data_IF_990667245730
#
_entry.id   IF_990667245730
#
_cell.length_a   1.000
_cell.length_b   1.000
_cell.length_c   1.000
_cell.angle_alpha   90.00
_cell.angle_beta   90.00
_cell.angle_gamma   90.00
#
_symmetry.space_group_name_H-M   'P 1'
#
loop_
_entity.id
_entity.type
_entity.pdbx_description
1 polymer ?
#
# COMPACT_ATOMS: atom_id res chain seq x y z
N UNK A 1 3.84 -28.89 23.00
CA UNK A 1 2.33 -29.75 23.71
C UNK A 1 1.63 -30.36 22.32
N UNK A 2 0.56 -31.07 23.15
CA UNK A 2 -0.83 -31.12 21.80
C UNK A 2 -0.88 -29.71 21.40
N UNK A 3 -1.49 -29.07 22.28
CA UNK A 3 -1.54 -27.27 22.54
C UNK A 3 -0.42 -26.39 21.10
N UNK A 4 0.31 -26.28 21.71
CA UNK A 4 1.20 -26.11 20.26
C UNK A 4 1.18 -26.64 18.91
N UNK A 5 0.78 -27.94 18.59
CA UNK A 5 0.42 -28.56 17.53
C UNK A 5 -0.95 -28.08 16.88
N UNK A 6 -1.89 -27.92 17.77
CA UNK A 6 -3.21 -27.09 17.38
C UNK A 6 -3.09 -25.90 17.32
N UNK A 7 -2.50 -24.71 17.75
CA UNK A 7 -1.89 -23.39 17.68
C UNK A 7 -1.19 -23.28 16.23
N UNK A 8 -0.45 -24.00 15.86
CA UNK A 8 0.22 -24.51 14.76
C UNK A 8 -0.41 -24.72 13.65
N UNK A 9 -1.45 -25.38 13.68
CA UNK A 9 -2.47 -26.15 12.56
C UNK A 9 -3.17 -24.77 12.27
N UNK A 10 -3.81 -23.49 13.35
CA UNK A 10 -4.62 -22.84 13.04
C UNK A 10 -3.86 -22.16 12.28
N UNK A 11 -2.59 -21.64 12.33
CA UNK A 11 -1.54 -20.74 11.59
C UNK A 11 -2.07 -21.48 9.85
N UNK A 12 -1.29 -23.10 10.10
CA UNK A 12 -1.62 -23.10 8.43
C UNK A 12 -2.72 -23.03 8.15
N UNK A 13 -4.10 -23.33 8.50
CA UNK A 13 -4.93 -23.31 8.18
C UNK A 13 -5.68 -21.91 8.40
N UNK A 14 -4.98 -20.93 8.41
CA UNK A 14 -5.47 -18.94 8.27
C UNK A 14 -5.33 -18.49 7.18
N UNK A 15 -5.02 -19.48 6.13
CA UNK A 15 -5.32 -19.10 4.56
C UNK A 15 -6.71 -18.76 4.37
N UNK A 16 -7.29 -20.33 5.27
CA UNK A 16 -9.06 -20.65 4.52
C UNK A 16 -10.01 -19.40 4.71
N UNK A 17 -9.72 -18.77 6.12
CA UNK A 17 -10.75 -17.56 6.28
C UNK A 17 -10.11 -16.28 5.12
N UNK A 18 -8.80 -15.99 4.79
CA UNK A 18 -8.44 -14.98 3.88
C UNK A 18 -9.14 -15.31 2.92
N UNK A 19 -8.97 -16.44 2.10
CA UNK A 19 -9.09 -16.79 0.85
C UNK A 19 -10.76 -16.34 0.60
N UNK A 20 -11.91 -17.50 1.61
CA UNK A 20 -12.93 -16.94 1.58
C UNK A 20 -13.07 -15.60 1.41
N UNK A 21 -12.79 -14.42 2.28
CA UNK A 21 -13.04 -13.00 1.96
C UNK A 21 -12.22 -12.55 1.24
N UNK A 22 -11.35 -12.88 0.28
CA UNK A 22 -11.18 -12.87 -1.33
C UNK A 22 -12.00 -12.71 -2.24
N UNK A 23 -12.36 -14.17 -2.15
CA UNK A 23 -13.26 -14.81 -3.13
C UNK A 23 -14.58 -13.93 -3.34
N UNK A 24 -15.07 -13.60 -1.31
CA UNK A 24 -16.21 -13.11 -1.86
C UNK A 24 -15.92 -11.48 -2.23
N UNK A 25 -14.72 -10.85 -2.37
CA UNK A 25 -14.76 -9.63 -3.13
C UNK A 25 -14.58 -9.61 -4.22
N UNK A 26 -13.73 -10.66 -4.68
CA UNK A 26 -13.75 -10.95 -6.30
C UNK A 26 -15.06 -11.27 -6.91
N UNK A 27 -16.05 -11.84 -6.60
CA UNK A 27 -17.31 -12.23 -6.99
C UNK A 27 -18.22 -11.04 -6.78
N UNK A 28 -17.80 -9.77 -5.55
CA UNK A 28 -18.83 -8.36 -5.76
C UNK A 28 -19.88 -8.74 -4.91
N UNK A 29 -19.95 -10.37 -4.18
CA UNK A 29 -20.81 -10.43 -2.89
C UNK A 29 -21.42 -9.53 -1.93
N UNK A 30 -20.41 -8.81 -1.61
CA UNK A 30 -20.49 -7.87 -0.69
C UNK A 30 -21.36 -6.66 -1.14
N UNK A 31 -21.47 -5.93 -2.35
CA UNK A 31 -22.09 -4.84 -2.42
C UNK A 31 -23.40 -5.44 -3.00
N UNK A 32 -23.43 -6.73 -3.43
CA UNK A 32 -24.55 -6.84 -3.97
C UNK A 32 -25.87 -7.73 -2.90
N UNK A 33 -25.31 -7.72 -1.92
CA UNK A 33 -26.05 -7.69 -0.65
C UNK A 33 -26.24 -6.50 0.05
N UNK A 34 -25.35 -5.65 0.09
CA UNK A 34 -25.47 -4.34 0.57
C UNK A 34 -26.76 -3.60 -0.35
N UNK A 35 -27.15 -3.90 -1.30
CA UNK A 35 -28.07 -3.29 -2.53
C UNK A 35 -29.29 -4.15 -1.76
N UNK A 36 -29.62 -5.01 -1.86
CA UNK A 36 -30.24 -6.30 -1.53
C UNK A 36 -29.89 -6.86 -0.55
N UNK A 37 -30.48 -7.50 1.06
CA UNK A 37 -30.55 -9.08 1.27
C UNK A 37 -31.36 -9.98 0.49
N UNK A 38 -30.48 -11.10 0.53
CA UNK A 38 -31.40 -12.23 -0.50
C UNK A 38 -30.58 -13.63 -0.02
N UNK A 39 -31.36 -14.40 -1.02
CA UNK A 39 -31.09 -15.98 -0.61
C UNK A 39 -29.84 -16.16 -1.67
N UNK A 40 -29.08 -17.44 -1.08
CA UNK A 40 -28.07 -17.87 -1.89
C UNK A 40 -28.91 -17.90 -3.33
N UNK A 41 -29.96 -18.65 -3.98
CA UNK A 41 -30.20 -18.64 -5.39
C UNK A 41 -30.56 -16.86 -5.76
N UNK A 42 -31.19 -16.07 -5.18
CA UNK A 42 -30.67 -14.70 -5.61
C UNK A 42 -29.76 -14.02 -5.89
N UNK A 43 -29.04 -13.74 -5.01
CA UNK A 43 -27.28 -13.41 -5.02
C UNK A 43 -26.88 -14.64 -6.17
N UNK A 44 -26.73 -15.49 -6.43
CA UNK A 44 -26.31 -16.47 -7.43
C UNK A 44 -26.46 -16.02 -9.20
N UNK A 45 -28.08 -16.02 -9.26
CA UNK A 45 -28.61 -15.13 -10.46
C UNK A 45 -28.43 -13.91 -10.68
N UNK A 46 -28.21 -12.62 -9.74
CA UNK A 46 -27.71 -11.85 -9.82
C UNK A 46 -26.52 -11.46 -10.39
N UNK A 47 -25.35 -12.73 -9.81
CA UNK A 47 -24.33 -12.53 -10.13
C UNK A 47 -23.74 -13.00 -11.09
N UNK A 48 -24.65 -14.01 -11.96
CA UNK A 48 -24.40 -15.38 -12.77
C UNK A 48 -23.82 -16.14 -12.10
N UNK A 49 -23.69 -16.57 -11.25
CA UNK A 49 -22.84 -17.57 -10.23
C UNK A 49 -23.73 -19.05 -9.90
N UNK A 50 -22.56 -19.89 -9.86
CA UNK A 50 -22.98 -21.42 -9.48
C UNK A 50 -23.73 -21.20 -8.06
N UNK A 51 -25.15 -21.64 -7.86
CA UNK A 51 -26.31 -21.38 -6.45
C UNK A 51 -25.50 -22.43 -5.35
N UNK A 52 -24.93 -23.42 -5.65
CA UNK A 52 -24.86 -24.26 -4.99
C UNK A 52 -23.39 -24.02 -4.49
N UNK A 53 -22.28 -23.93 -4.81
CA UNK A 53 -20.87 -23.00 -4.42
C UNK A 53 -21.38 -22.17 -4.30
N UNK A 54 -22.04 -21.04 -4.34
CA UNK A 54 -22.34 -19.77 -3.77
C UNK A 54 -22.65 -19.58 -2.19
N UNK A 55 -23.80 -20.84 -1.95
CA UNK A 55 -24.06 -20.83 -0.75
C UNK A 55 -22.98 -21.68 0.45
N UNK A 56 -22.17 -22.04 -0.13
CA UNK A 56 -20.94 -22.86 0.84
C UNK A 56 -19.96 -21.72 1.45
N UNK A 57 -20.20 -20.31 -0.11
CA UNK A 57 -19.27 -19.37 0.29
C UNK A 57 -20.09 -18.04 1.39
N UNK A 58 -21.08 -18.28 1.29
CA UNK A 58 -22.27 -17.32 2.17
C UNK A 58 -22.45 -18.09 3.29
N UNK A 59 -22.71 -18.98 3.56
CA UNK A 59 -22.47 -19.67 4.48
C UNK A 59 -21.42 -19.75 5.38
N UNK A 60 -20.11 -19.73 4.78
CA UNK A 60 -18.89 -19.20 5.24
C UNK A 60 -18.93 -18.09 5.56
N UNK A 61 -18.94 -17.08 5.10
CA UNK A 61 -18.88 -15.55 5.27
C UNK A 61 -19.79 -15.33 6.85
N UNK A 62 -21.27 -16.07 6.86
CA UNK A 62 -21.60 -16.00 7.22
C UNK A 62 -21.32 -16.32 8.94
N UNK A 63 -20.82 -17.76 8.94
CA UNK A 63 -20.04 -18.26 9.75
C UNK A 63 -18.65 -17.47 10.83
N UNK A 64 -18.23 -16.49 9.72
CA UNK A 64 -16.85 -15.53 10.34
C UNK A 64 -17.99 -14.16 10.44
N UNK A 65 -18.72 -14.04 10.35
CA UNK A 65 -19.36 -12.73 11.26
C UNK A 65 -19.50 -11.69 9.74
N UNK A 66 -19.50 -12.16 8.56
CA UNK A 66 -19.59 -10.68 7.74
C UNK A 66 -20.99 -10.56 7.22
N UNK A 67 -21.58 -11.64 6.96
CA UNK A 67 -23.10 -11.66 6.97
C UNK A 67 -23.50 -12.05 7.94
N UNK A 68 -25.06 -11.80 8.05
CA UNK A 68 -25.86 -12.90 8.73
C UNK A 68 -27.01 -14.08 8.58
N UNK A 69 -26.99 -14.80 8.56
CA UNK A 69 -28.58 -15.55 7.99
C UNK A 69 -29.92 -15.80 9.01
N UNK A 70 -30.65 -15.26 8.00
CA UNK A 70 -31.91 -15.07 8.74
C UNK A 70 -33.02 -16.09 7.58
N UNK A 71 -33.30 -17.57 8.50
CA UNK A 71 -33.88 -18.64 7.28
C UNK A 71 -32.86 -18.68 5.90
N UNK A 72 -33.33 -18.70 5.26
CA UNK A 72 -32.08 -18.69 3.78
C UNK A 72 -31.92 -17.05 3.71
N UNK A 73 -32.30 -16.54 3.57
CA UNK A 73 -32.08 -15.03 3.64
C UNK A 73 -30.68 -14.39 4.31
N UNK A 74 -29.52 -14.08 3.44
CA UNK A 74 -28.34 -13.57 3.66
C UNK A 74 -28.52 -11.88 3.87
N UNK A 75 -27.76 -11.41 4.92
CA UNK A 75 -27.76 -10.07 5.01
C UNK A 75 -26.31 -9.43 5.27
N UNK A 76 -25.92 -8.88 5.14
CA UNK A 76 -24.55 -7.72 5.47
C UNK A 76 -24.62 -6.90 6.93
N UNK A 77 -23.51 -7.57 7.36
CA UNK A 77 -23.34 -7.10 8.69
C UNK A 77 -22.15 -5.70 8.59
N UNK A 78 -22.28 -4.80 9.20
CA UNK A 78 -21.42 -3.69 9.10
C UNK A 78 -19.83 -4.24 9.50
N UNK A 79 -19.58 -5.40 9.36
CA UNK A 79 -18.50 -5.73 9.10
C UNK A 79 -17.95 -6.26 7.60
N UNK A 80 -19.16 -6.50 7.03
CA UNK A 80 -19.08 -7.23 5.43
C UNK A 80 -19.71 -5.97 5.20
N UNK A 81 -20.12 -4.73 5.51
CA UNK A 81 -20.61 -3.20 4.59
C UNK A 81 -19.20 -2.67 4.45
N UNK A 82 -17.96 -3.16 5.37
CA UNK A 82 -16.45 -2.12 4.75
C UNK A 82 -15.99 -3.10 3.52
N UNK A 83 -16.48 -4.28 3.27
CA UNK A 83 -16.24 -4.66 1.70
C UNK A 83 -17.20 -4.44 0.33
N UNK A 84 -18.31 -3.48 0.45
CA UNK A 84 -18.90 -3.57 0.02
C UNK A 84 -18.38 -1.96 -1.11
N UNK A 85 -18.91 -1.52 -2.28
CA UNK A 85 -18.78 -0.53 -3.04
C UNK A 85 -19.07 0.42 -3.05
N UNK A 86 -20.37 0.55 -2.60
CA UNK A 86 -20.93 1.13 -2.21
C UNK A 86 -20.80 2.08 -0.82
N UNK A 87 -19.70 1.61 -0.01
CA UNK A 87 -19.55 2.41 1.32
C UNK A 87 -18.64 3.70 1.38
N UNK A 88 -18.84 5.15 1.59
CA UNK A 88 -17.56 5.94 1.84
C UNK A 88 -16.12 5.20 1.99
N UNK A 89 -16.42 4.50 3.42
CA UNK A 89 -15.80 3.81 4.06
C UNK A 89 -15.33 2.55 3.99
N UNK A 90 -15.58 1.70 2.47
CA UNK A 90 -14.83 0.68 2.01
C UNK A 90 -13.19 0.70 1.84
N UNK A 91 -12.89 -0.78 2.66
CA UNK A 91 -11.60 -1.44 2.00
C UNK A 91 -11.40 -2.21 1.04
N UNK A 92 -12.56 -2.21 0.14
CA UNK A 92 -12.40 -3.24 -0.54
C UNK A 92 -11.66 -2.77 -1.74
N UNK A 93 -11.35 -1.95 -2.12
CA UNK A 93 -9.87 -1.96 -2.86
C UNK A 93 -8.58 -2.63 -2.31
N UNK A 94 -8.39 -2.57 -1.12
CA UNK A 94 -7.01 -3.46 -0.40
C UNK A 94 -7.20 -4.53 -0.63
N UNK A 95 -8.39 -4.88 -0.36
CA UNK A 95 -9.04 -6.66 -0.30
C UNK A 95 -8.89 -7.21 -2.00
N UNK A 96 -9.14 -6.54 -2.91
CA UNK A 96 -8.53 -6.73 -4.04
C UNK A 96 -7.47 -6.95 -4.36
N UNK A 97 -6.58 -5.66 -4.29
CA UNK A 97 -5.17 -5.90 -3.72
C UNK A 97 -4.44 -7.01 -3.40
N UNK A 98 -5.03 -7.71 -2.25
CA UNK A 98 -4.35 -8.29 -1.68
C UNK A 98 -5.02 -9.66 -2.59
N UNK A 99 -5.65 -9.87 -3.25
CA UNK A 99 -6.07 -11.13 -4.15
C UNK A 99 -5.07 -11.07 -5.44
N UNK A 100 -4.66 -9.90 -5.85
CA UNK A 100 -3.63 -9.91 -6.75
C UNK A 100 -2.56 -10.62 -6.06
N UNK A 101 -2.16 -10.15 -4.49
CA UNK A 101 -0.74 -10.73 -3.99
C UNK A 101 -0.80 -12.23 -4.11
N UNK A 102 -1.66 -12.63 -3.77
CA UNK A 102 -2.17 -14.06 -3.35
C UNK A 102 -1.54 -14.61 -4.61
N UNK A 103 -1.75 -14.25 -5.88
CA UNK A 103 -1.07 -14.71 -6.96
C UNK A 103 0.51 -15.05 -6.98
N UNK A 104 1.10 -13.53 -6.51
CA UNK A 104 2.22 -13.51 -6.90
C UNK A 104 3.03 -14.63 -5.73
N UNK A 105 2.00 -15.16 -4.06
CA UNK A 105 2.55 -15.26 -3.57
C UNK A 105 2.59 -17.33 -3.38
N UNK A 106 1.32 -17.40 -4.13
CA UNK A 106 1.27 -18.74 -4.76
C UNK A 106 3.01 -19.51 -5.41
N UNK A 107 3.75 -18.70 -6.03
CA UNK A 107 5.05 -18.75 -6.55
C UNK A 107 6.29 -18.73 -5.34
N UNK A 108 5.85 -18.14 -4.53
CA UNK A 108 6.75 -18.36 -2.92
C UNK A 108 8.14 -19.14 -3.27
N UNK A 109 7.40 -20.56 -3.12
CA UNK A 109 8.05 -21.80 -3.21
C UNK A 109 9.49 -22.31 -3.79
N UNK A 110 8.81 -22.05 -5.07
CA UNK A 110 9.74 -21.55 -6.30
C UNK A 110 10.47 -20.79 -6.38
N UNK A 111 10.11 -19.24 -5.95
CA UNK A 111 11.24 -18.41 -5.65
C UNK A 111 12.44 -18.38 -5.18
N UNK A 112 11.92 -19.02 -3.48
CA UNK A 112 13.04 -19.79 -2.89
C UNK A 112 13.84 -20.45 -2.78
N UNK A 113 13.35 -21.60 -3.89
CA UNK A 113 14.22 -22.60 -4.21
C UNK A 113 15.00 -21.76 -5.52
N UNK A 114 14.69 -21.64 -6.15
CA UNK A 114 15.49 -21.04 -7.73
C UNK A 114 16.00 -19.44 -7.18
N UNK A 115 15.94 -18.92 -6.18
CA UNK A 115 16.70 -17.65 -6.25
C UNK A 115 16.49 -16.29 -7.51
N UNK A 116 15.41 -16.81 -8.28
CA UNK A 116 14.74 -16.11 -8.94
C UNK A 116 13.49 -16.38 -9.44
N UNK A 117 13.07 -14.34 -9.70
CA UNK A 117 11.82 -14.12 -9.82
C UNK A 117 11.34 -14.07 -11.13
N UNK A 118 9.71 -15.18 -11.36
CA UNK A 118 9.70 -15.80 -12.37
C UNK A 118 8.41 -14.84 -12.68
N UNK A 119 8.71 -14.00 -13.56
CA UNK A 119 7.72 -12.84 -13.85
C UNK A 119 6.22 -14.00 -14.73
N UNK A 120 5.75 -13.84 -13.74
CA UNK A 120 4.54 -14.72 -15.00
C UNK A 120 4.39 -13.71 -16.67
N UNK A 121 4.62 -14.36 -17.44
CA UNK A 121 4.24 -14.02 -18.65
C UNK A 121 2.77 -13.98 -18.93
N UNK A 122 2.08 -12.36 -19.08
CA UNK A 122 0.79 -11.78 -19.34
C UNK A 122 0.32 -11.21 -18.59
N UNK A 123 0.70 -10.68 -17.22
CA UNK A 123 0.14 -10.09 -16.16
C UNK A 123 0.76 -8.64 -16.16
N UNK A 124 0.43 -7.48 -17.38
CA UNK A 124 0.77 -6.33 -17.09
C UNK A 124 -0.22 -5.70 -16.10
N UNK A 125 -0.24 -5.21 -14.98
CA UNK A 125 -1.33 -4.67 -13.86
C UNK A 125 -1.92 -3.84 -14.89
N UNK A 126 -3.65 -4.80 -15.16
CA UNK A 126 -4.36 -4.10 -15.99
C UNK A 126 -5.09 -2.70 -15.03
N UNK A 127 -5.78 -1.93 -16.20
CA UNK A 127 -5.75 -0.42 -15.04
C UNK A 127 -6.78 -1.03 -13.83
N UNK A 128 -7.71 -2.18 -13.63
CA UNK A 128 -8.15 -2.26 -12.54
C UNK A 128 -7.56 -3.15 -11.04
N UNK A 129 -6.47 -3.71 -11.48
CA UNK A 129 -5.20 -3.93 -10.32
C UNK A 129 -4.61 -2.51 -10.22
N UNK A 130 -4.16 -1.54 -10.85
CA UNK A 130 -3.68 -0.53 -10.55
C UNK A 130 -4.36 0.94 -9.84
N UNK A 131 -6.20 0.18 -10.24
CA UNK A 131 -7.17 1.55 -9.43
C UNK A 131 -7.13 0.36 -8.08
N UNK A 132 -7.40 -1.04 -7.56
CA UNK A 132 -7.38 -1.15 -6.39
C UNK A 132 -5.78 -1.11 -5.75
N UNK A 133 -4.53 -1.42 -6.32
CA UNK A 133 -3.68 -0.25 -5.66
C UNK A 133 -3.79 0.76 -5.42
N UNK A 134 -3.95 1.59 -5.56
CA UNK A 134 -3.98 3.06 -5.37
C UNK A 134 -4.95 3.80 -4.26
N UNK A 135 -6.11 2.87 -4.54
CA UNK A 135 -7.33 2.60 -3.58
C UNK A 135 -6.81 2.22 -2.59
N UNK A 136 -6.39 1.08 -2.31
CA UNK A 136 -5.67 0.49 -1.10
C UNK A 136 -4.60 1.13 -0.32
N UNK A 137 -3.69 1.56 -0.95
CA UNK A 137 -2.32 2.75 -0.75
C UNK A 137 -3.44 4.11 0.34
N UNK A 138 -4.47 4.47 -0.04
CA UNK A 138 -5.35 5.32 0.52
C UNK A 138 -5.78 4.65 1.91
N UNK A 139 -6.22 3.27 1.75
CA UNK A 139 -7.35 3.02 2.99
C UNK A 139 -6.08 2.76 3.67
N UNK A 140 -4.75 2.36 3.68
CA UNK A 140 -3.82 2.04 4.50
C UNK A 140 -2.91 3.40 4.81
N UNK A 141 -3.19 4.20 4.35
CA UNK A 141 -2.50 5.67 4.39
C UNK A 141 -3.36 6.46 4.90
N UNK A 142 -4.86 6.71 5.41
CA UNK A 142 -5.49 7.57 6.02
C UNK A 142 -5.31 8.13 7.32
N UNK A 143 -5.10 7.39 8.31
CA UNK A 143 -4.78 7.66 9.52
C UNK A 143 -3.14 7.68 10.15
N UNK A 144 -2.38 6.77 9.20
CA UNK A 144 -0.75 6.93 9.45
C UNK A 144 -0.57 8.12 8.75
N UNK A 145 -0.69 8.86 7.26
CA UNK A 145 -0.27 9.85 7.09
C UNK A 145 -0.98 11.44 7.79
N UNK A 146 -1.55 11.02 8.59
CA UNK A 146 -1.60 12.24 9.11
C UNK A 146 -0.55 12.12 10.50
N UNK A 147 -0.47 10.60 11.22
CA UNK A 147 0.18 10.90 12.28
C UNK A 147 1.69 11.12 11.70
N UNK A 148 2.10 10.32 10.35
CA UNK A 148 3.95 10.88 9.92
C UNK A 148 3.87 12.05 9.86
N UNK A 149 2.64 12.99 8.85
CA UNK A 149 2.73 14.53 8.81
C UNK A 149 2.86 15.47 10.20
N UNK A 150 2.14 14.94 11.30
CA UNK A 150 2.74 15.24 12.65
C UNK A 150 3.66 14.72 13.15
N UNK A 151 4.54 14.35 12.96
CA UNK A 151 5.71 13.29 13.13
C UNK A 151 7.12 14.50 12.62
N UNK A 152 6.82 15.02 11.73
CA UNK A 152 7.49 15.33 10.71
C UNK A 152 7.30 17.12 11.27
N UNK A 153 8.43 17.97 11.66
CA UNK A 153 8.38 19.52 11.57
C UNK A 153 8.24 19.94 10.63
N UNK A 154 6.93 19.30 9.57
CA UNK A 154 6.87 20.33 7.63
C UNK A 154 6.66 21.42 7.80
N UNK A 155 6.66 22.83 9.56
CA UNK A 155 6.14 24.07 9.04
C UNK A 155 6.97 24.40 8.64
N UNK A 156 8.33 24.20 8.91
CA UNK A 156 9.94 24.70 8.10
C UNK A 156 9.99 25.05 6.57
N UNK A 157 9.47 24.34 5.82
CA UNK A 157 9.20 23.88 4.83
C UNK A 157 8.23 24.94 3.82
N UNK A 158 8.48 24.71 2.21
CA UNK A 158 8.16 25.97 1.89
C UNK A 158 6.71 24.70 1.04
N UNK A 159 7.72 23.84 0.01
CA UNK A 159 7.34 23.10 -1.05
C UNK A 159 7.57 21.65 -1.08
N UNK A 160 6.65 20.47 -0.63
CA UNK A 160 6.55 19.14 -1.02
C UNK A 160 6.89 18.61 -1.95
N UNK A 161 7.99 17.61 -2.65
CA UNK A 161 8.14 16.95 -3.30
C UNK A 161 7.53 15.48 -3.51
N UNK A 162 6.35 15.06 -3.63
CA UNK A 162 5.86 13.69 -3.18
C UNK A 162 6.00 13.04 -4.65
N UNK A 163 7.01 11.71 -4.10
CA UNK A 163 7.73 10.87 -5.69
C UNK A 163 7.07 9.67 -5.03
N UNK A 164 6.34 9.17 -6.03
CA UNK A 164 5.60 8.28 -6.33
C UNK A 164 3.85 8.37 -4.73
N UNK A 165 3.70 9.62 -5.26
CA UNK A 165 2.65 9.88 -4.04
C UNK A 165 1.41 9.14 -4.51
N UNK A 166 1.10 8.64 -5.59
CA UNK A 166 -0.13 7.89 -5.48
C UNK A 166 -1.36 8.59 -5.81
N UNK A 167 -2.47 8.39 -4.95
CA UNK A 167 -3.51 9.02 -4.78
C UNK A 167 -3.08 10.24 -3.97
N UNK A 168 -2.08 10.37 -3.46
CA UNK A 168 -1.98 11.80 -3.01
C UNK A 168 -2.75 11.81 -1.58
N UNK A 169 -2.51 10.83 -0.72
CA UNK A 169 -3.24 10.79 0.53
C UNK A 169 -1.76 11.43 1.82
N UNK A 170 -0.62 10.74 1.60
CA UNK A 170 0.52 11.45 2.30
C UNK A 170 0.42 13.16 1.73
N UNK A 171 0.05 13.12 0.34
CA UNK A 171 0.41 14.68 0.35
C UNK A 171 -0.92 15.86 0.76
N UNK A 172 -2.21 15.12 0.98
CA UNK A 172 -3.20 15.70 1.26
C UNK A 172 -2.95 16.04 3.05
N UNK A 173 -2.38 14.63 3.41
CA UNK A 173 -2.06 15.43 5.06
C UNK A 173 -0.40 16.27 5.72
N UNK A 174 -0.17 16.16 4.94
CA UNK A 174 1.26 17.23 4.80
C UNK A 174 0.62 18.72 4.62
N UNK A 175 -0.40 18.75 3.69
CA UNK A 175 -1.29 20.11 3.23
C UNK A 175 -2.24 20.66 4.62
N UNK A 176 -2.95 19.76 4.82
CA UNK A 176 -3.91 20.06 5.85
C UNK A 176 -3.41 19.94 6.83
N UNK A 177 -1.96 19.71 7.77
CA UNK A 177 -1.66 20.07 8.81
C UNK A 177 -0.73 21.32 8.88
N UNK A 178 0.10 22.11 8.24
CA UNK A 178 0.48 22.75 7.32
C UNK A 178 -0.22 23.99 6.26
N UNK A 179 -0.96 24.99 6.34
CA UNK A 179 -1.40 25.60 5.74
C UNK A 179 -0.89 26.26 4.37
N UNK A 180 0.16 26.88 4.99
CA UNK A 180 1.32 27.25 3.99
C UNK A 180 2.02 26.48 3.17
N UNK A 181 1.91 25.40 3.19
CA UNK A 181 2.99 24.17 2.32
C UNK A 181 2.21 23.93 1.22
N UNK A 182 3.32 24.05 0.05
CA UNK A 182 2.32 23.85 -1.44
C UNK A 182 3.14 21.88 -1.61
N UNK A 183 2.68 21.71 -2.85
CA UNK A 183 3.27 20.03 -3.07
C UNK A 183 3.50 20.30 -4.79
N UNK A 184 4.56 19.39 -5.16
CA UNK A 184 4.47 19.11 -6.52
C UNK A 184 4.06 16.75 -6.02
N UNK A 185 3.31 16.75 -6.86
CA UNK A 185 2.95 15.61 -6.85
C UNK A 185 3.46 14.69 -8.21
N UNK A 186 4.76 13.97 -7.91
CA UNK A 186 5.35 12.90 -9.00
C UNK A 186 4.68 11.58 -9.01
N UNK A 187 4.57 11.20 -10.36
CA UNK A 187 3.81 9.69 -10.08
C UNK A 187 3.65 9.43 -11.94
N UNK A 188 3.40 7.98 -12.27
CA UNK A 188 3.21 7.76 -13.61
C UNK A 188 1.98 8.50 -13.82
N UNK A 189 2.09 8.54 -15.47
CA UNK A 189 0.79 9.30 -16.47
C UNK A 189 -0.46 8.57 -15.96
N UNK A 190 -0.39 7.60 -15.82
CA UNK A 190 -2.18 6.57 -15.61
C UNK A 190 -2.52 6.74 -14.10
N UNK A 191 -1.63 7.75 -12.96
CA UNK A 191 -2.24 7.78 -11.83
C UNK A 191 -2.53 9.14 -11.65
N UNK A 192 -1.82 10.02 -12.21
CA UNK A 192 -2.10 11.53 -12.09
C UNK A 192 -3.77 11.81 -11.96
N UNK A 193 -4.35 11.14 -13.17
CA UNK A 193 -5.55 11.32 -12.73
C UNK A 193 -6.45 11.22 -11.69
N UNK A 194 -5.81 10.43 -10.84
CA UNK A 194 -6.88 9.36 -9.99
C UNK A 194 -6.61 10.67 -8.96
N UNK A 195 -4.95 10.45 -8.21
CA UNK A 195 -4.45 11.53 -7.08
C UNK A 195 -4.73 13.18 -7.49
N UNK A 196 -5.73 13.43 -8.92
CA UNK A 196 -6.02 14.80 -8.79
C UNK A 196 -7.39 14.35 -8.50
N UNK A 197 -7.85 13.56 -9.05
CA UNK A 197 -9.72 13.66 -8.64
C UNK A 197 -10.19 13.34 -6.86
N UNK A 198 -8.59 12.85 -6.28
CA UNK A 198 -8.89 12.44 -4.99
C UNK A 198 -8.69 13.85 -3.86
N UNK A 199 -7.66 14.49 -4.59
CA UNK A 199 -6.96 15.79 -3.88
C UNK A 199 -8.25 17.12 -4.21
N UNK A 200 -8.91 16.62 -5.42
CA UNK A 200 -10.06 17.82 -5.03
C UNK A 200 -11.69 17.32 -4.00
N UNK A 201 -11.92 16.53 -4.10
CA UNK A 201 -12.26 16.06 -3.08
C UNK A 201 -12.08 16.30 -1.76
N UNK A 202 -10.60 16.46 -1.34
CA UNK A 202 -10.20 17.27 -0.34
C UNK A 202 -10.09 18.86 -0.70
N UNK A 203 -10.43 19.38 -1.55
CA UNK A 203 -10.03 20.85 -1.98
C UNK A 203 -8.37 21.55 -1.84
N UNK A 204 -7.59 20.61 -2.42
CA UNK A 204 -6.37 20.56 -2.09
C UNK A 204 -5.93 21.26 -3.23
N UNK A 205 -6.61 20.83 -4.58
CA UNK A 205 -5.70 21.06 -5.76
C UNK A 205 -5.52 22.17 -6.24
N UNK A 206 -5.80 22.99 -5.75
CA UNK A 206 -5.01 24.92 -5.77
C UNK A 206 -3.44 24.86 -5.27
N UNK A 207 -3.08 24.44 -4.11
CA UNK A 207 -1.71 23.84 -3.76
C UNK A 207 -0.93 22.59 -4.32
N UNK A 208 -1.48 21.84 -5.24
CA UNK A 208 -1.05 20.69 -5.46
C UNK A 208 -0.67 21.02 -7.56
N UNK A 209 0.56 20.85 -7.66
CA UNK A 209 1.19 20.91 -9.00
C UNK A 209 1.46 19.49 -9.47
N UNK A 210 0.78 19.03 -10.42
CA UNK A 210 0.70 17.47 -10.97
C UNK A 210 1.46 17.20 -12.32
N UNK A 211 3.02 16.39 -11.79
CA UNK A 211 3.57 16.25 -12.74
C UNK A 211 3.81 14.70 -13.31
N UNK A 212 3.50 14.20 -14.45
CA UNK A 212 4.08 13.01 -14.63
C UNK A 212 5.15 12.59 -15.08
N UNK A 213 5.49 11.44 -14.86
CA UNK A 213 7.67 10.88 -14.84
C UNK A 213 7.48 9.59 -14.61
N UNK A 214 8.43 8.55 -14.65
CA UNK A 214 9.05 7.67 -14.24
C UNK A 214 10.33 7.75 -13.37
N UNK A 215 10.33 8.01 -12.08
CA UNK A 215 11.29 8.30 -11.78
C UNK A 215 12.43 7.51 -11.97
N UNK A 216 12.95 6.19 -12.69
CA UNK A 216 13.75 5.47 -12.86
C UNK A 216 14.50 5.89 -13.51
N UNK A 217 13.36 6.35 -15.06
CA UNK A 217 14.41 6.79 -16.39
C UNK A 217 14.18 8.77 -16.13
N UNK A 218 13.22 9.26 -15.86
CA UNK A 218 13.29 10.82 -15.76
C UNK A 218 13.79 11.55 -14.78
N UNK A 219 14.38 12.84 -14.70
CA UNK A 219 14.28 13.45 -13.88
C UNK A 219 13.55 14.15 -12.87
N UNK A 220 13.81 14.56 -11.69
CA UNK A 220 12.58 14.60 -10.84
C UNK A 220 12.48 16.76 -10.81
N UNK A 221 11.57 16.99 -11.09
CA UNK A 221 10.89 18.42 -10.47
C UNK A 221 11.69 19.35 -9.36
N UNK A 222 12.61 19.97 -9.91
CA UNK A 222 13.61 20.93 -9.38
C UNK A 222 12.52 21.80 -8.31
N UNK A 223 12.96 22.78 -7.35
CA UNK A 223 12.45 23.58 -6.09
C UNK A 223 11.76 23.62 -5.05
N UNK A 224 11.59 21.94 -4.82
CA UNK A 224 11.11 21.66 -3.39
C UNK A 224 12.13 22.11 -2.42
N UNK A 225 11.93 22.30 -1.29
CA UNK A 225 12.65 22.08 0.25
C UNK A 225 12.29 21.02 0.96
N UNK A 226 11.35 19.92 0.75
CA UNK A 226 11.25 18.70 1.40
C UNK A 226 10.45 17.82 0.24
N UNK A 227 11.43 16.55 0.43
CA UNK A 227 10.71 15.63 -0.30
C UNK A 227 10.12 14.32 0.49
N UNK A 228 9.56 13.73 -0.52
CA UNK A 228 9.59 12.21 0.31
C UNK A 228 9.38 10.66 -0.69
N UNK A 229 9.55 9.98 0.32
CA UNK A 229 9.77 8.54 -0.83
C UNK A 229 9.12 7.76 0.36
N UNK A 230 7.58 7.39 0.00
CA UNK A 230 6.90 6.56 1.16
C UNK A 230 6.42 5.25 0.35
N UNK A 231 6.99 4.36 1.15
CA UNK A 231 6.35 2.76 0.02
C UNK A 231 7.13 2.81 -1.24
N UNK A 232 8.20 3.70 -1.15
CA UNK A 232 9.12 3.38 -2.70
C UNK A 232 10.15 2.72 -2.61
N UNK A 233 11.25 3.03 -1.54
CA UNK A 233 12.32 2.14 -1.40
C UNK A 233 12.36 0.70 -1.28
N UNK A 234 11.65 -0.06 -0.47
CA UNK A 234 11.42 -1.19 -0.79
C UNK A 234 11.14 -2.01 -1.91
N UNK A 235 11.11 -1.05 -3.21
CA UNK A 235 10.57 -2.25 -4.60
C UNK A 235 11.71 -1.90 -5.51
N UNK A 236 12.81 -0.96 -5.25
CA UNK A 236 13.75 -0.58 -5.60
C UNK A 236 14.87 -1.66 -5.04
N UNK A 237 16.19 -1.87 -5.75
CA UNK A 237 17.01 -2.93 -5.32
C UNK A 237 18.20 -1.59 -5.06
N UNK A 238 19.68 -1.95 -3.93
CA UNK A 238 19.99 -0.71 -3.48
C UNK A 238 20.48 0.15 -4.13
N UNK A 239 21.05 -0.44 -5.51
CA UNK A 239 21.48 0.50 -6.55
C UNK A 239 20.86 1.09 -7.01
N UNK A 240 19.18 0.63 -7.21
CA UNK A 240 18.31 1.80 -7.95
C UNK A 240 17.97 3.01 -6.57
N UNK A 241 17.94 2.29 -5.44
CA UNK A 241 17.64 3.45 -4.09
C UNK A 241 19.13 4.72 -4.30
N UNK A 242 19.97 4.38 -4.41
CA UNK A 242 21.38 4.73 -4.22
C UNK A 242 21.02 6.20 -5.95
N UNK A 243 20.21 5.75 -6.82
CA UNK A 243 20.11 6.39 -8.32
C UNK A 243 19.51 7.46 -7.94
N UNK A 244 17.96 6.56 -7.02
CA UNK A 244 16.52 7.89 -6.82
C UNK A 244 17.39 8.36 -5.67
N UNK A 245 18.06 8.24 -5.09
CA UNK A 245 18.57 9.49 -4.05
C UNK A 245 19.53 10.60 -4.38
N UNK A 246 19.72 9.72 -5.07
CA UNK A 246 21.42 10.92 -6.16
C UNK A 246 20.18 12.22 -7.08
N UNK A 247 18.85 11.77 -7.62
CA UNK A 247 18.44 12.61 -8.29
C UNK A 247 17.36 13.32 -7.16
N UNK A 248 16.85 12.72 -6.11
CA UNK A 248 16.27 13.88 -5.23
C UNK A 248 17.50 14.81 -4.74
N UNK A 249 18.43 14.25 -4.15
CA UNK A 249 19.50 15.26 -3.95
C UNK A 249 19.77 16.71 -4.86
N UNK A 250 19.53 16.25 -6.35
CA UNK A 250 19.83 17.29 -7.07
C UNK A 250 18.50 17.90 -7.51
N UNK A 251 16.92 17.19 -6.74
CA UNK A 251 15.88 18.19 -7.34
C UNK A 251 15.72 19.01 -5.54
N UNK A 252 16.08 18.46 -4.70
CA UNK A 252 15.95 19.36 -3.80
C UNK A 252 16.74 20.68 -3.85
N UNK A 253 16.52 21.96 -2.97
CA UNK A 253 16.82 23.15 -2.95
C UNK A 253 17.74 22.85 -1.85
N UNK A 254 18.92 23.68 -1.39
CA UNK A 254 19.78 23.58 -0.57
C UNK A 254 19.37 23.73 0.73
N UNK A 255 20.08 23.02 1.88
CA UNK A 255 19.02 23.32 3.47
C UNK A 255 17.61 22.19 3.11
N UNK A 256 17.10 21.38 2.43
CA UNK A 256 16.08 21.19 2.35
C UNK A 256 16.34 19.71 2.22
N UNK A 257 15.21 18.91 2.99
CA UNK A 257 15.26 17.34 3.61
C UNK A 257 14.32 16.70 2.70
N UNK A 258 15.25 15.01 2.62
CA UNK A 258 14.48 13.81 2.27
C UNK A 258 13.55 12.97 3.47
N UNK A 259 12.75 12.87 3.35
CA UNK A 259 12.06 11.98 3.96
C UNK A 259 11.32 10.66 3.44
N UNK A 260 12.20 10.12 4.19
CA UNK A 260 11.87 8.07 3.53
C UNK A 260 10.76 7.74 4.68
N UNK A 261 9.85 6.82 3.97
CA UNK A 261 8.95 6.36 5.17
C UNK A 261 8.42 5.27 4.52
N UNK A 262 8.84 3.77 5.45
CA UNK A 262 9.47 2.33 5.25
C UNK A 262 9.15 1.12 6.06
N UNK A 263 9.49 -0.11 5.64
CA UNK A 263 9.60 -1.12 6.49
C UNK A 263 11.14 -0.93 6.83
N UNK A 264 11.31 -0.25 8.56
CA UNK A 264 12.82 -0.13 8.80
C UNK A 264 13.74 -0.92 9.26
N UNK A 265 14.17 -1.79 9.14
CA UNK A 265 14.48 -3.10 9.75
C UNK A 265 15.75 -2.69 10.57
N UNK A 266 15.97 -4.19 11.95
CA UNK A 266 16.94 -4.02 12.36
C UNK A 266 18.11 -5.03 12.24
N UNK A 267 19.02 -4.47 12.47
CA UNK A 267 20.42 -5.45 12.37
C UNK A 267 20.67 -6.79 11.75
N UNK A 268 19.62 -7.48 12.42
CA UNK A 268 19.01 -9.11 12.60
C UNK A 268 18.29 -9.20 11.17
N UNK A 269 17.75 -8.17 10.54
CA UNK A 269 16.30 -8.33 9.87
C UNK A 269 15.21 -9.39 10.06
N UNK A 270 15.11 -9.28 11.58
CA UNK A 270 14.17 -10.09 12.11
C UNK A 270 12.86 -9.32 12.98
N UNK A 271 13.19 -7.73 12.94
CA UNK A 271 12.16 -6.88 13.41
C UNK A 271 11.85 -5.73 12.40
N UNK A 272 10.82 -4.90 12.53
CA UNK A 272 9.90 -5.48 13.13
C UNK A 272 9.53 -7.40 12.11
N UNK A 273 8.89 -7.82 12.99
CA UNK A 273 8.04 -9.21 12.02
C UNK A 273 7.86 -9.07 11.31
N UNK A 274 6.94 -7.62 10.86
CA UNK A 274 6.16 -7.65 9.56
C UNK A 274 6.89 -7.01 8.63
N UNK A 275 8.15 -6.63 8.74
CA UNK A 275 8.79 -6.44 7.66
C UNK A 275 9.77 -7.03 7.29
N UNK A 276 9.43 -8.26 8.22
CA UNK A 276 10.61 -9.89 7.78
C UNK A 276 9.57 -10.70 6.69
N UNK A 277 8.21 -10.26 6.71
CA UNK A 277 6.88 -11.00 6.28
C UNK A 277 7.24 -9.77 4.78
N UNK A 278 7.15 -8.61 4.88
CA UNK A 278 6.70 -7.75 3.65
C UNK A 278 7.89 -8.17 2.71
N UNK A 279 9.28 -8.07 3.44
CA UNK A 279 10.75 -8.85 2.25
C UNK A 279 10.22 -9.85 1.38
N UNK A 280 9.06 -10.90 1.78
CA UNK A 280 9.28 -12.33 0.85
C UNK A 280 8.04 -11.06 0.07
N UNK A 281 7.41 -10.60 0.73
CA UNK A 281 6.25 -9.50 -0.53
C UNK A 281 6.93 -8.84 -1.57
N UNK A 282 8.54 -7.98 -1.11
CA UNK A 282 9.31 -7.56 -2.08
C UNK A 282 9.45 -8.97 -3.16
N UNK A 283 10.07 -10.19 -2.50
CA UNK A 283 11.28 -10.62 -2.99
C UNK A 283 10.00 -11.59 -4.13
N UNK A 284 8.89 -11.60 -3.96
CA UNK A 284 7.64 -11.98 -5.13
C UNK A 284 7.58 -11.28 -6.01
N UNK A 285 7.19 -10.09 -5.94
CA UNK A 285 6.71 -9.06 -6.36
C UNK A 285 7.46 -8.50 -7.64
N UNK A 286 8.99 -8.16 -7.25
CA UNK A 286 9.76 -7.05 -7.46
C UNK A 286 10.81 -8.24 -7.85
N UNK A 287 11.51 -7.59 -9.16
CA UNK A 287 12.93 -8.20 -9.30
C UNK A 287 14.17 -8.03 -8.42
N UNK A 288 14.17 -7.05 -7.55
CA UNK A 288 15.17 -6.99 -6.51
C UNK A 288 15.12 -6.39 -5.64
N UNK A 289 13.41 -6.11 -4.78
CA UNK A 289 13.16 -5.32 -4.01
C UNK A 289 13.34 -6.16 -2.41
N UNK A 290 13.38 -5.13 -1.49
CA UNK A 290 13.43 -5.82 -0.07
C UNK A 290 12.87 -4.87 1.07
N UNK A 291 13.01 -5.16 1.70
CA UNK A 291 13.33 -4.01 3.04
C UNK A 291 14.40 -3.91 3.93
N UNK A 292 14.80 -2.96 4.37
CA UNK A 292 16.08 -2.14 4.55
C UNK A 292 16.38 -2.03 5.94
N UNK A 293 17.40 -2.21 6.63
CA UNK A 293 17.81 -1.55 7.51
C UNK A 293 18.38 -0.62 7.80
N UNK A 294 18.30 0.60 8.64
CA UNK A 294 18.50 2.02 9.11
C UNK A 294 20.06 2.16 8.54
N UNK A 295 21.09 1.29 8.74
CA UNK A 295 22.21 1.72 8.08
C UNK A 295 22.56 1.38 6.07
N UNK A 296 21.96 0.24 6.14
CA UNK A 296 21.97 0.57 4.32
C UNK A 296 21.08 1.65 3.60
N UNK A 297 20.42 2.21 4.25
CA UNK A 297 19.70 3.65 3.95
C UNK A 297 20.63 4.39 3.84
N UNK A 298 21.39 4.97 5.08
CA UNK A 298 22.19 5.85 5.35
C UNK A 298 23.14 5.40 4.84
N UNK A 299 23.70 4.29 4.26
CA UNK A 299 25.39 4.49 3.54
C UNK A 299 24.82 5.30 2.13
N UNK A 300 23.54 4.54 2.01
CA UNK A 300 22.92 4.68 0.35
C UNK A 300 23.25 6.78 0.35
N UNK A 301 22.02 7.24 1.52
CA UNK A 301 21.50 8.64 1.30
C UNK A 301 23.35 9.21 1.37
N UNK A 302 24.53 8.81 2.50
CA UNK A 302 25.64 9.52 2.43
C UNK A 302 26.08 9.75 1.18
N UNK A 303 26.27 8.47 0.16
CA UNK A 303 27.12 7.94 -1.04
C UNK A 303 25.88 8.95 -1.91
N UNK A 304 24.95 9.40 -2.15
CA UNK A 304 24.19 10.39 -2.61
C UNK A 304 24.26 12.07 -2.12
N UNK A 305 25.50 12.30 -1.36
CA UNK A 305 25.41 13.56 -1.17
C UNK A 305 24.67 13.96 0.02
N UNK A 306 23.50 13.71 0.60
CA UNK A 306 23.02 13.96 2.07
C UNK A 306 23.95 13.63 3.08
N UNK A 307 23.51 14.44 4.04
CA UNK A 307 24.20 14.11 5.41
C UNK A 307 22.96 14.45 6.37
N UNK A 308 23.05 14.11 8.03
CA UNK A 308 22.72 14.39 8.94
C UNK A 308 21.41 13.36 9.19
N UNK A 309 21.77 12.17 8.93
CA UNK A 309 20.86 11.21 8.07
C UNK A 309 20.05 10.56 9.90
N UNK A 310 18.51 10.47 10.01
CA UNK A 310 18.54 10.20 11.18
C UNK A 310 17.24 9.43 11.15
N UNK A 311 17.24 8.08 12.24
CA UNK A 311 15.72 7.81 12.06
C UNK A 311 15.05 8.14 13.34
N UNK A 312 13.90 9.01 12.47
CA UNK A 312 13.00 9.44 13.29
C UNK A 312 11.95 8.88 14.10
N UNK A 313 11.90 7.51 13.21
CA UNK A 313 10.82 6.50 14.36
C UNK A 313 11.02 5.17 13.88
N UNK A 314 11.19 4.18 15.11
CA UNK A 314 11.25 2.90 14.16
C UNK A 314 9.75 2.49 14.19
N UNK A 315 9.40 1.59 13.43
CA UNK A 315 7.86 1.38 13.38
C UNK A 315 7.87 0.01 13.61
N UNK A 316 6.32 -0.54 14.11
CA UNK A 316 6.02 -2.30 14.47
C UNK A 316 5.70 -2.36 12.63
N UNK A 317 5.12 -1.89 11.94
CA UNK A 317 4.75 -1.71 10.51
C UNK A 317 5.16 -1.09 9.57
N UNK A 318 5.06 -0.29 8.45
CA UNK A 318 5.61 -0.06 7.57
C UNK A 318 5.57 1.60 8.00
N UNK A 319 5.84 1.95 8.94
CA UNK A 319 5.76 3.29 9.60
C UNK A 319 7.06 3.97 10.12
N UNK A 320 7.89 3.30 9.59
CA UNK A 320 9.14 3.50 10.43
C UNK A 320 9.64 5.01 9.51
N UNK A 321 10.66 6.08 9.84
CA UNK A 321 10.62 7.23 9.26
C UNK A 321 12.55 7.62 9.18
N UNK A 322 12.81 7.55 8.49
CA UNK A 322 14.24 8.44 8.11
C UNK A 322 14.63 9.63 7.32
N UNK A 323 15.30 10.74 7.97
CA UNK A 323 15.31 11.72 7.54
C UNK A 323 16.98 12.10 6.93
N UNK A 324 16.93 12.78 5.94
CA UNK A 324 18.07 13.31 5.92
C UNK A 324 18.24 15.01 5.07
N UNK A 325 19.60 15.12 5.07
CA UNK A 325 19.50 16.74 4.80
C UNK A 325 20.59 17.18 3.67
N UNK A 326 19.76 18.02 2.43
CA UNK A 326 21.12 18.19 1.70
C UNK A 326 21.67 19.64 1.90
N UNK A 327 22.79 19.64 2.45
CA UNK A 327 24.03 20.73 3.14
C UNK A 327 23.51 21.67 2.26
#
# INVERSE_FOLDING_TARGET
SATLREELMDEVMAFWKSRVILTGCDLDVFTQLDRQAGTAQEVSTALALDGFALERLLNSLAATGFLEKKGDVFHLTERGALLSSLRPDSILPMVLHFSDVWNTWDSLTDVVRSGRHQREKGRERDARSMEAFIGAMDVIGRDLSFTIARAVDAGRFKRLLDIGGASGTYTAAFLKENDHLTAVLFDLEPVIPMARRRLADHGLTARVTFVAGDFYRDELPHGCDLALLSAIVHQNSPAQNVDLFKKVHRALLPGGSLLIRDHIMDETRTRPPMGALFALNMLVATPGGDTYTFDELRIGLEQSGFTDVRLLRQGQRMDGLVEARKP
#
